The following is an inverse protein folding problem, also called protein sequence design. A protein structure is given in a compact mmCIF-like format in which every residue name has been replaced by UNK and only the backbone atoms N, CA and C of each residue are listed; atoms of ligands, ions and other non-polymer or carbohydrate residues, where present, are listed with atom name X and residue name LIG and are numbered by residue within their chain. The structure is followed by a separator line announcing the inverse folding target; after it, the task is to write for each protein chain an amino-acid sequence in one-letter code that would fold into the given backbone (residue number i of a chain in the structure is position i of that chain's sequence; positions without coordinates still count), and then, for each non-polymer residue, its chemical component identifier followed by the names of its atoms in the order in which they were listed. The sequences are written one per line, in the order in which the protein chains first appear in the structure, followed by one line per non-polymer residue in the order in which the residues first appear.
data_IF_047637260189
#
_entry.id   IF_047637260189
#
_cell.length_a   1.000
_cell.length_b   1.000
_cell.length_c   1.000
_cell.angle_alpha   90.00
_cell.angle_beta   90.00
_cell.angle_gamma   90.00
#
_symmetry.space_group_name_H-M   'P 1'
#
loop_
_entity.id
_entity.type
_entity.pdbx_description
1 polymer ?
#
# COMPACT_ATOMS: atom_id res chain seq x y z
N UNK A 1 20.26 -5.01 -28.25
CA UNK A 1 19.07 -4.05 -28.30
C UNK A 1 17.89 -3.82 -28.06
N UNK A 2 16.92 -4.89 -27.54
CA UNK A 2 15.54 -4.73 -27.49
C UNK A 2 15.16 -4.58 -26.13
N UNK A 3 16.14 -4.86 -25.29
CA UNK A 3 16.13 -4.92 -23.96
C UNK A 3 15.80 -3.92 -23.55
N UNK A 4 16.93 -2.45 -23.45
CA UNK A 4 16.71 -1.28 -22.58
C UNK A 4 15.80 -0.99 -23.11
N UNK A 5 14.88 -0.89 -24.92
CA UNK A 5 14.08 -0.26 -24.91
C UNK A 5 12.93 -0.75 -24.72
N UNK A 6 12.64 -2.28 -24.18
CA UNK A 6 11.58 -2.55 -23.26
C UNK A 6 11.32 -1.74 -21.72
N UNK A 7 12.39 -1.64 -21.46
CA UNK A 7 12.81 -1.29 -19.89
C UNK A 7 12.12 0.30 -20.22
N UNK A 8 12.44 1.29 -21.52
CA UNK A 8 12.17 2.37 -21.14
C UNK A 8 10.70 2.63 -21.26
N UNK A 9 10.50 1.57 -22.03
CA UNK A 9 8.87 2.04 -22.14
C UNK A 9 7.92 1.64 -21.18
N UNK A 10 8.21 0.98 -19.75
CA UNK A 10 7.93 0.86 -18.77
C UNK A 10 8.00 1.70 -17.79
N UNK A 11 8.62 2.45 -18.00
CA UNK A 11 9.23 3.92 -16.78
C UNK A 11 7.84 4.81 -17.34
N UNK A 12 7.49 5.03 -16.09
CA UNK A 12 5.95 6.01 -15.49
C UNK A 12 5.28 5.00 -16.15
N UNK A 13 5.04 3.81 -16.61
CA UNK A 13 3.69 3.08 -16.84
C UNK A 13 3.75 2.42 -15.59
N UNK A 14 2.57 2.31 -14.47
CA UNK A 14 2.48 1.82 -13.63
C UNK A 14 1.65 0.74 -13.84
N UNK A 15 2.70 -0.60 -14.03
CA UNK A 15 2.08 -1.62 -13.76
C UNK A 15 1.12 -2.35 -12.70
N UNK A 16 0.04 -2.11 -12.61
CA UNK A 16 -1.70 -1.83 -11.78
C UNK A 16 -2.19 -2.56 -12.42
N UNK A 17 -2.02 -4.20 -13.60
CA UNK A 17 -3.49 -5.48 -13.60
C UNK A 17 -3.13 -6.08 -12.19
N UNK A 18 -3.78 -5.82 -11.00
CA UNK A 18 -4.19 -6.23 -10.17
C UNK A 18 -5.14 -5.79 -9.62
N UNK A 19 -6.39 -6.76 -9.85
CA UNK A 19 -7.40 -6.14 -8.65
C UNK A 19 -7.72 -6.85 -7.27
N UNK A 20 -7.36 -6.01 -6.35
CA UNK A 20 -7.42 -6.20 -4.98
C UNK A 20 -8.84 -6.21 -4.91
N UNK A 21 -9.17 -7.43 -3.75
CA UNK A 21 -10.63 -7.62 -2.95
C UNK A 21 -10.08 -7.00 -2.01
N UNK A 22 -10.62 -6.11 -1.12
CA UNK A 22 -10.77 -5.95 -0.05
C UNK A 22 -12.11 -6.22 0.78
N UNK A 23 -11.94 -6.81 1.81
CA UNK A 23 -12.76 -6.88 2.60
C UNK A 23 -12.84 -5.95 3.65
N UNK A 24 -13.49 -5.31 4.36
CA UNK A 24 -13.90 -4.50 5.62
C UNK A 24 -14.10 -5.50 6.65
N UNK A 25 -13.05 -5.78 7.79
CA UNK A 25 -12.66 -6.84 8.61
C UNK A 25 -12.63 -5.45 10.57
N UNK A 26 -13.37 -5.63 11.18
CA UNK A 26 -13.44 -5.13 11.93
C UNK A 26 -12.08 -5.09 13.37
N UNK A 27 -11.03 -4.04 12.98
CA UNK A 27 -10.00 -3.69 13.76
C UNK A 27 -10.47 -3.02 15.25
N UNK A 28 -10.16 -3.70 16.48
CA UNK A 28 -10.53 -3.24 17.90
C UNK A 28 -8.69 -2.38 18.15
N UNK A 29 -9.03 -1.22 18.47
CA UNK A 29 -7.24 -0.95 19.14
C UNK A 29 -7.60 -0.32 20.42
N UNK A 30 -7.20 -1.16 21.48
CA UNK A 30 -7.54 -0.89 22.99
C UNK A 30 -6.25 -0.25 23.35
N UNK A 31 -6.53 1.36 24.01
CA UNK A 31 -6.02 2.22 24.10
C UNK A 31 -5.68 2.12 25.47
N UNK A 32 -4.59 2.82 26.28
CA UNK A 32 -4.43 2.87 27.50
C UNK A 32 -3.78 4.37 28.38
N UNK A 33 -3.98 4.45 29.43
CA UNK A 33 -3.84 5.76 30.09
C UNK A 33 -2.40 6.26 29.62
N UNK A 34 -1.53 5.32 30.12
CA UNK A 34 -0.31 5.63 29.15
C UNK A 34 0.43 6.05 27.61
N UNK A 35 -0.60 5.41 26.96
CA UNK A 35 -0.31 5.08 25.36
C UNK A 35 -2.04 5.49 24.64
N UNK A 36 -2.19 6.74 24.08
CA UNK A 36 -3.15 6.83 23.46
C UNK A 36 -2.59 7.03 22.00
N UNK A 37 -3.12 7.05 21.36
CA UNK A 37 -2.21 6.97 19.36
C UNK A 37 -3.29 8.45 19.13
N UNK A 38 -2.66 9.33 18.83
CA UNK A 38 -3.22 10.17 18.08
C UNK A 38 -3.74 10.48 16.73
N UNK A 39 -3.29 9.50 15.85
CA UNK A 39 -3.85 8.71 14.68
C UNK A 39 -3.31 8.04 14.39
N UNK A 40 -4.45 7.11 13.85
CA UNK A 40 -4.50 5.84 13.35
C UNK A 40 -4.69 6.14 11.53
N UNK A 41 -3.84 5.29 10.80
CA UNK A 41 -3.80 5.07 9.69
C UNK A 41 -3.60 3.48 9.50
N UNK A 42 -4.58 3.24 8.32
CA UNK A 42 -4.08 2.11 7.45
C UNK A 42 -3.16 1.96 6.39
N UNK A 43 -2.48 1.09 6.62
CA UNK A 43 -1.64 1.15 5.95
C UNK A 43 -1.26 -0.88 4.96
N UNK A 44 -1.54 -0.14 3.90
CA UNK A 44 -1.15 -1.47 2.93
C UNK A 44 0.29 -1.74 2.18
N UNK A 45 0.19 -2.87 2.63
CA UNK A 45 1.94 -3.30 2.36
C UNK A 45 1.82 -4.23 1.36
N UNK A 46 2.80 -4.07 0.27
CA UNK A 46 2.83 -5.57 -0.43
C UNK A 46 4.83 -5.47 -1.30
N UNK A 47 5.45 -6.42 -1.47
CA UNK A 47 6.45 -6.19 -2.30
C UNK A 47 7.54 -5.83 -2.33
N UNK A 48 7.39 -5.13 -0.96
CA UNK A 48 8.47 -3.82 -1.07
C UNK A 48 7.72 -2.18 -1.48
N UNK A 49 6.14 -2.51 -2.30
CA UNK A 49 5.28 -1.15 -2.21
C UNK A 49 4.60 -0.70 -0.57
N UNK A 50 4.36 -0.08 -0.32
CA UNK A 50 3.41 0.65 0.52
C UNK A 50 2.48 1.80 0.20
N UNK A 51 1.53 1.70 0.93
CA UNK A 51 0.21 2.85 0.32
C UNK A 51 -0.83 3.15 1.30
N UNK A 52 -0.52 4.21 1.86
CA UNK A 52 -1.78 4.60 2.92
C UNK A 52 -3.00 5.41 3.05
N UNK A 53 -3.94 5.02 3.60
CA UNK A 53 -5.04 5.92 3.26
C UNK A 53 -4.65 6.90 4.00
N UNK A 54 -4.69 7.95 3.34
CA UNK A 54 -4.66 9.39 3.80
C UNK A 54 -5.38 9.72 4.94
#
# INVERSE_FOLDING_TARGET
MASVWKRLQRVGKHASKFQFVASYQELMVECTKKWQPDKLVVVWTRRSRRKSSK
#
